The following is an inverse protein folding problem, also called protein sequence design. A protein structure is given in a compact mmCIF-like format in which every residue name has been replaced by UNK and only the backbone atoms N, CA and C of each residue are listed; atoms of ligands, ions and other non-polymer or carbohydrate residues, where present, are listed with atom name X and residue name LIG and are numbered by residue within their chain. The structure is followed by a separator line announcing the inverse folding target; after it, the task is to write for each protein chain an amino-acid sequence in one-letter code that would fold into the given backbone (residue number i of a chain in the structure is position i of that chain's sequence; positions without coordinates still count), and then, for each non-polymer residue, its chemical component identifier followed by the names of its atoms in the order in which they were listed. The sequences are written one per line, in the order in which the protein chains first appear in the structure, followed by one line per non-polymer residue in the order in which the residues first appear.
data_IF_932654469135
#
_entry.id   IF_932654469135
#
_cell.length_a   1.000
_cell.length_b   1.000
_cell.length_c   1.000
_cell.angle_alpha   90.00
_cell.angle_beta   90.00
_cell.angle_gamma   90.00
#
_symmetry.space_group_name_H-M   'P 1'
#
loop_
_entity.id
_entity.type
_entity.pdbx_description
1 polymer ?
#
# COMPACT_ATOMS: atom_id res chain seq x y z
N UNK A 1 -0.84 -11.46 -9.87
CA UNK A 1 -0.39 -11.52 -11.07
C UNK A 1 0.03 -10.19 -11.89
N UNK A 2 -0.80 -9.18 -11.52
CA UNK A 2 -0.49 -8.50 -12.23
C UNK A 2 1.31 -7.51 -12.05
N UNK A 3 1.18 -7.31 -10.59
CA UNK A 3 2.86 -6.80 -10.25
C UNK A 3 3.45 -7.55 -10.65
N UNK A 4 3.61 -9.19 -10.91
CA UNK A 4 5.11 -9.91 -11.10
C UNK A 4 4.93 -9.50 -12.48
N UNK A 5 4.17 -9.30 -13.19
CA UNK A 5 4.05 -9.50 -14.98
C UNK A 5 4.52 -8.01 -15.23
N UNK A 6 4.32 -6.89 -14.54
CA UNK A 6 5.48 -5.69 -13.89
C UNK A 6 6.43 -5.65 -13.41
N UNK A 7 7.12 -6.49 -12.97
CA UNK A 7 8.16 -6.79 -12.15
C UNK A 7 8.37 -5.51 -11.28
N UNK A 8 7.20 -5.74 -10.41
CA UNK A 8 6.75 -4.98 -9.21
C UNK A 8 6.92 -5.78 -7.80
N UNK A 9 7.89 -5.15 -6.88
CA UNK A 9 8.07 -5.41 -5.54
C UNK A 9 6.49 -5.80 -5.14
N UNK A 10 6.13 -6.80 -4.73
CA UNK A 10 5.11 -7.79 -4.31
C UNK A 10 4.47 -6.93 -3.38
N UNK A 11 2.90 -6.70 -3.26
CA UNK A 11 2.28 -6.02 -2.08
C UNK A 11 0.77 -6.48 -1.87
N UNK A 12 0.27 -6.41 -0.87
CA UNK A 12 -1.13 -7.05 -0.56
C UNK A 12 -1.86 -5.79 -0.19
N UNK A 13 -3.25 -5.78 -0.79
CA UNK A 13 -4.18 -3.93 -0.96
C UNK A 13 -4.61 -4.26 0.36
N UNK A 14 -4.96 -2.54 0.95
CA UNK A 14 -5.31 -2.95 2.26
C UNK A 14 -6.81 -1.95 2.45
N UNK A 15 -6.16 -1.20 1.60
CA UNK A 15 -7.23 0.19 1.72
C UNK A 15 -7.58 0.83 0.33
N UNK A 16 -8.69 1.19 -0.06
CA UNK A 16 -9.17 2.99 -0.98
C UNK A 16 -8.35 3.83 -0.94
N UNK A 17 -8.51 4.59 -2.28
CA UNK A 17 -8.33 6.04 -2.18
C UNK A 17 -9.35 6.81 -2.94
N UNK A 18 -9.94 7.82 -3.04
CA UNK A 18 -10.14 8.76 -4.00
C UNK A 18 -10.45 7.79 -5.63
N UNK A 19 -8.34 8.38 -5.35
CA UNK A 19 -7.86 8.21 -6.56
C UNK A 19 -8.52 6.72 -7.22
N UNK A 20 -8.64 6.50 -8.25
CA UNK A 20 -8.54 4.68 -8.53
C UNK A 20 -7.70 4.07 -9.00
N UNK A 21 -6.52 4.92 -9.20
CA UNK A 21 -5.08 4.15 -8.95
C UNK A 21 -4.40 4.10 -8.21
N UNK A 22 -4.83 4.81 -7.46
CA UNK A 22 -3.52 4.83 -5.74
C UNK A 22 -4.96 3.87 -4.44
N UNK A 23 -3.64 3.21 -4.27
CA UNK A 23 -4.34 2.43 -2.94
C UNK A 23 -3.13 2.78 -1.77
N UNK A 24 -3.87 1.93 -0.69
CA UNK A 24 -3.03 1.63 0.25
C UNK A 24 -2.99 0.17 0.04
N UNK A 25 -1.47 0.11 0.84
CA UNK A 25 -1.08 -1.40 0.54
C UNK A 25 0.17 -1.92 1.53
N UNK A 26 0.10 -3.54 1.65
CA UNK A 26 1.83 -3.80 2.53
C UNK A 26 2.84 -4.25 1.49
N UNK A 27 3.58 -3.53 1.90
CA UNK A 27 4.72 -4.35 1.11
C UNK A 27 5.06 -5.72 1.61
N UNK A 28 5.40 -6.55 0.62
CA UNK A 28 5.48 -8.24 1.24
C UNK A 28 6.98 -8.61 1.02
N UNK A 29 7.76 -7.17 1.53
CA UNK A 29 9.16 -7.97 1.85
C UNK A 29 9.31 -7.12 2.88
N UNK A 30 9.16 -6.03 2.87
CA UNK A 30 9.56 -5.30 4.40
C UNK A 30 8.50 -5.14 4.88
N UNK A 31 7.35 -5.50 5.17
CA UNK A 31 6.29 -5.20 6.27
C UNK A 31 5.80 -3.52 6.03
N UNK A 32 6.12 -2.74 5.58
CA UNK A 32 5.80 -1.38 5.26
C UNK A 32 4.45 -1.07 5.04
N UNK A 33 3.75 -0.36 5.22
CA UNK A 33 2.69 -0.06 4.88
C UNK A 33 3.18 1.48 4.33
N UNK A 34 2.58 1.41 2.47
CA UNK A 34 2.85 2.05 1.61
C UNK A 34 1.53 2.96 0.63
N UNK A 35 1.45 4.08 0.60
CA UNK A 35 0.59 4.40 -0.67
C UNK A 35 1.20 3.94 -2.15
N UNK A 36 0.97 3.47 -2.73
CA UNK A 36 1.09 2.99 -4.02
C UNK A 36 0.15 3.28 -5.68
N UNK A 37 0.86 3.54 -6.74
CA UNK A 37 -0.06 3.50 -7.70
C UNK A 37 -0.15 2.54 -8.61
N UNK A 38 -1.08 1.89 -8.85
CA UNK A 38 -1.29 0.71 -9.14
C UNK A 38 -0.76 0.26 -11.09
N UNK A 39 0.26 -0.48 -11.41
CA UNK A 39 0.83 -0.82 -12.27
C UNK A 39 2.20 0.20 -12.20
N UNK A 40 2.46 1.19 -11.44
CA UNK A 40 4.16 1.54 -11.60
C UNK A 40 5.22 1.44 -10.53
N UNK A 41 6.36 2.04 -9.99
CA UNK A 41 7.12 1.97 -8.75
C UNK A 41 6.51 3.05 -7.84
N UNK A 42 5.75 4.15 -8.50
CA UNK A 42 5.40 4.75 -7.31
C UNK A 42 4.88 4.62 -5.93
N UNK A 43 5.68 4.61 -4.94
CA UNK A 43 5.35 4.57 -3.72
C UNK A 43 5.66 5.74 -3.20
N UNK A 44 5.19 5.68 -1.89
CA UNK A 44 5.33 6.43 -0.61
C UNK A 44 5.09 5.33 0.83
N UNK A 45 6.24 5.61 0.98
CA UNK A 45 5.87 4.76 3.26
C UNK A 45 5.29 5.32 4.43
N UNK A 46 4.01 4.96 4.41
CA UNK A 46 2.90 5.72 5.56
C UNK A 46 3.31 5.31 6.91
N UNK A 47 3.74 4.09 7.01
CA UNK A 47 4.16 3.10 8.62
C UNK A 47 5.16 2.04 8.05
N UNK A 48 5.89 2.07 9.48
CA UNK A 48 6.73 1.00 9.51
C UNK A 48 6.48 -0.35 9.64
N UNK A 49 5.11 -0.90 9.51
CA UNK A 49 4.38 -2.07 10.07
C UNK A 49 2.81 -1.86 9.87
N UNK A 50 1.92 -3.01 9.57
CA UNK A 50 0.90 -2.37 9.26
C UNK A 50 0.05 -2.25 11.06
N UNK A 51 0.56 -2.74 11.81
CA UNK A 51 0.03 -2.21 13.51
C UNK A 51 0.47 -1.08 13.41
N UNK A 52 1.61 -0.70 13.30
CA UNK A 52 1.84 1.01 13.38
C UNK A 52 1.02 1.89 12.84
N UNK A 53 0.20 1.21 11.66
CA UNK A 53 -0.58 2.09 10.39
C UNK A 53 -1.59 2.34 11.54
N UNK A 54 -2.35 0.86 11.64
CA UNK A 54 -3.67 0.40 12.49
C UNK A 54 -3.58 1.60 13.77
N UNK A 55 -2.34 2.14 14.34
CA UNK A 55 -3.27 2.24 16.02
C UNK A 55 -2.74 3.81 15.69
N UNK A 56 -2.64 4.70 13.97
CA UNK A 56 -2.66 6.00 13.58
C UNK A 56 -4.11 6.35 13.31
N UNK A 57 -5.28 5.09 12.45
CA UNK A 57 -6.12 5.55 12.27
C UNK A 57 -7.30 6.33 13.05
N UNK A 58 -7.94 7.31 12.16
CA UNK A 58 -9.30 7.96 12.72
C UNK A 58 -10.21 7.12 12.34
N UNK A 59 -11.23 6.91 12.84
CA UNK A 59 -12.50 6.58 12.51
C UNK A 59 -13.27 7.33 11.24
N UNK A 60 -13.69 7.40 10.34
CA UNK A 60 -14.51 7.92 9.51
C UNK A 60 -16.14 8.09 10.04
N UNK A 61 -16.93 8.75 9.99
CA UNK A 61 -17.94 9.16 10.19
C UNK A 61 -18.97 9.43 9.05
#
# INVERSE_FOLDING_TARGET
MTQKRLKLSPTLFIATLDSELDVISVCNVTGEVVKETLGTRNRLPLASSLASFLTQLNPLL
#
